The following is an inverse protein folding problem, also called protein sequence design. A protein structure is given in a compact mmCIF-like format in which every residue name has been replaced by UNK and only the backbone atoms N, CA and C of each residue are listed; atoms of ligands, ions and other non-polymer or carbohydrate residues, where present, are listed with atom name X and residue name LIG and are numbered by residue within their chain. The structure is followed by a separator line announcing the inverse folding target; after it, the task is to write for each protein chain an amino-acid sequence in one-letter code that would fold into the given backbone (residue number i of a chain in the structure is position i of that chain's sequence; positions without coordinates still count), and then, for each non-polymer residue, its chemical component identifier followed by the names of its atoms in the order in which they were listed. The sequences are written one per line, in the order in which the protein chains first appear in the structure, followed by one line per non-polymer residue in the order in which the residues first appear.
data_IF_992776502022
#
_entry.id   IF_992776502022
#
_cell.length_a   1.000
_cell.length_b   1.000
_cell.length_c   1.000
_cell.angle_alpha   90.00
_cell.angle_beta   90.00
_cell.angle_gamma   90.00
#
_symmetry.space_group_name_H-M   'P 1'
#
loop_
_entity.id
_entity.type
_entity.pdbx_description
1 polymer ?
#
# COMPACT_ATOMS: atom_id res chain seq x y z
N UNK A 1 -10.14 7.22 10.23
CA UNK A 1 -9.06 6.57 9.88
C UNK A 1 -8.98 6.23 8.46
N UNK A 2 -7.09 6.12 8.20
CA UNK A 2 -7.19 6.17 7.27
C UNK A 2 -6.58 4.84 6.60
N UNK A 3 -6.73 4.01 5.50
CA UNK A 3 -6.04 2.93 4.65
C UNK A 3 -5.30 3.12 3.51
N UNK A 4 -4.13 2.67 3.84
CA UNK A 4 -3.10 2.54 2.80
C UNK A 4 -3.06 1.18 2.02
N UNK A 5 -2.55 1.04 0.75
CA UNK A 5 -1.87 -0.17 -0.05
C UNK A 5 -0.80 0.15 0.05
N UNK A 6 -0.30 -0.82 0.47
CA UNK A 6 1.29 -0.81 0.89
C UNK A 6 1.83 -2.05 -0.37
N UNK A 7 2.97 -1.55 -1.26
CA UNK A 7 3.65 -2.29 -2.48
C UNK A 7 4.85 -2.91 -1.47
N UNK A 8 4.67 -3.96 -1.67
CA UNK A 8 5.83 -4.81 -1.21
C UNK A 8 7.21 -5.67 -2.60
N UNK A 9 8.36 -5.45 -2.58
CA UNK A 9 8.33 -5.75 -3.36
C UNK A 9 10.17 -6.20 -3.27
N UNK A 10 10.33 -7.65 -3.37
CA UNK A 10 10.78 -9.04 -2.78
C UNK A 10 12.02 -8.80 -3.78
N UNK A 11 13.77 -8.61 -3.61
CA UNK A 11 14.78 -8.80 -4.37
C UNK A 11 15.32 -9.96 -3.69
N UNK A 12 16.42 -10.85 -4.61
CA UNK A 12 16.93 -11.92 -4.22
C UNK A 12 18.32 -11.65 -3.34
N UNK A 13 19.17 -10.41 -3.12
CA UNK A 13 19.99 -10.63 -2.21
C UNK A 13 19.97 -9.26 -1.13
N UNK A 14 18.37 -8.51 -1.11
CA UNK A 14 18.54 -7.52 -0.75
C UNK A 14 17.11 -7.49 0.55
N UNK A 15 16.74 -6.18 1.24
CA UNK A 15 15.80 -6.50 2.09
C UNK A 15 14.85 -5.82 0.96
N UNK A 16 13.30 -6.39 1.68
CA UNK A 16 11.90 -5.98 0.36
C UNK A 16 12.35 -4.59 0.96
N UNK A 17 11.34 -3.97 -0.24
CA UNK A 17 10.99 -2.49 -0.37
C UNK A 17 9.53 -2.36 -0.39
N UNK A 18 9.36 -1.15 0.34
CA UNK A 18 8.04 -1.17 0.72
C UNK A 18 7.62 0.58 0.15
N UNK A 19 6.61 0.51 -0.15
CA UNK A 19 5.91 1.87 -0.63
C UNK A 19 4.22 1.78 -1.08
N UNK A 20 4.20 3.72 -0.50
CA UNK A 20 2.62 3.54 -0.61
C UNK A 20 2.32 3.59 -1.95
N UNK A 21 0.80 2.69 -2.75
CA UNK A 21 0.67 3.40 -3.92
C UNK A 21 -0.27 4.26 -3.69
N UNK A 22 -1.17 4.11 -2.63
CA UNK A 22 -2.46 4.59 -2.76
C UNK A 22 -2.80 4.88 -1.44
N UNK A 23 -3.89 5.96 -1.10
CA UNK A 23 -4.49 5.92 0.62
C UNK A 23 -5.94 6.32 0.48
N UNK A 24 -6.75 6.16 0.81
CA UNK A 24 -8.15 6.52 1.38
C UNK A 24 -8.56 6.63 2.71
N UNK A 25 -9.62 7.36 3.13
CA UNK A 25 -10.00 7.01 3.92
C UNK A 25 -11.79 6.40 4.17
N UNK A 26 -11.85 6.16 3.08
CA UNK A 26 -12.83 5.11 2.70
C UNK A 26 -12.66 3.55 2.69
N UNK A 27 -12.99 2.69 3.14
CA UNK A 27 -12.48 1.37 3.40
C UNK A 27 -13.10 0.54 1.68
N UNK A 28 -14.40 0.81 1.23
CA UNK A 28 -14.79 0.33 0.07
C UNK A 28 -13.68 0.54 -1.05
N UNK A 29 -13.87 2.12 -0.93
CA UNK A 29 -12.26 2.29 -1.95
C UNK A 29 -11.25 1.81 -1.59
N UNK A 30 -10.80 1.70 -0.78
CA UNK A 30 -9.50 1.15 -0.31
C UNK A 30 -9.79 -0.68 -0.85
N UNK A 31 -10.70 -1.28 -0.75
CA UNK A 31 -10.69 -2.44 -1.20
C UNK A 31 -10.71 -2.69 -2.83
N UNK A 32 -11.60 -2.08 -2.89
CA UNK A 32 -11.43 -1.86 -4.57
C UNK A 32 -10.06 -1.70 -5.22
N UNK A 33 -9.25 -0.75 -4.26
CA UNK A 33 -7.94 -0.41 -4.94
C UNK A 33 -7.14 -1.33 -4.95
N UNK A 34 -6.88 -2.42 -3.77
CA UNK A 34 -6.78 -3.36 -3.49
C UNK A 34 -6.81 -4.43 -4.63
N UNK A 35 -8.20 -5.12 -4.93
CA UNK A 35 -8.51 -5.70 -5.61
C UNK A 35 -7.73 -5.28 -7.23
N UNK A 36 -8.09 -3.59 -7.71
CA UNK A 36 -7.66 -3.60 -8.80
C UNK A 36 -5.86 -3.56 -8.86
N UNK A 37 -5.20 -3.51 -7.89
CA UNK A 37 -3.36 -3.64 -7.75
C UNK A 37 -3.44 -5.25 -8.31
N UNK A 38 -3.98 -5.64 -7.66
CA UNK A 38 -3.88 -7.04 -7.11
C UNK A 38 -4.49 -7.95 -8.86
N UNK A 39 -5.15 -7.69 -9.63
CA UNK A 39 -5.88 -7.96 -11.11
C UNK A 39 -4.56 -7.20 -11.65
N UNK A 40 -3.75 -6.37 -11.89
CA UNK A 40 -3.12 -6.15 -12.85
C UNK A 40 -1.74 -6.41 -12.09
N UNK A 41 -1.15 -6.79 -11.00
CA UNK A 41 -0.11 -7.45 -10.81
C UNK A 41 0.46 -9.20 -11.42
N UNK A 42 1.40 -8.25 -12.55
CA UNK A 42 2.07 -10.03 -12.89
C UNK A 42 3.25 -10.19 -12.58
N UNK A 43 3.45 -9.48 -11.61
CA UNK A 43 5.22 -9.54 -10.50
C UNK A 43 4.81 -10.71 -9.46
N UNK A 44 5.87 -11.78 -9.44
CA UNK A 44 5.70 -13.00 -8.68
C UNK A 44 6.35 -12.34 -7.36
N UNK A 45 7.32 -11.37 -7.31
CA UNK A 45 8.25 -10.63 -6.27
C UNK A 45 7.52 -9.38 -6.00
N UNK A 46 5.98 -9.28 -6.40
CA UNK A 46 5.34 -8.23 -5.90
C UNK A 46 4.24 -8.12 -4.78
N UNK A 47 3.92 -8.02 -3.83
CA UNK A 47 2.24 -8.22 -2.80
C UNK A 47 2.13 -6.81 -2.59
N UNK A 48 0.55 -6.55 -2.85
CA UNK A 48 -0.12 -5.36 -2.27
C UNK A 48 -0.91 -6.14 -0.69
N UNK A 49 -0.38 -4.77 0.19
CA UNK A 49 -1.23 -5.12 1.20
C UNK A 49 -2.18 -4.01 1.74
N UNK A 50 -3.43 -3.88 2.53
CA UNK A 50 -4.46 -3.23 3.37
C UNK A 50 -3.68 -2.94 4.59
N UNK A 51 -3.52 -1.89 5.01
CA UNK A 51 -2.92 -1.03 6.02
C UNK A 51 -3.84 0.19 6.87
N UNK A 52 -4.43 -0.36 8.25
CA UNK A 52 -5.08 0.48 8.42
C UNK A 52 -4.34 1.26 9.61
N UNK A 53 -4.59 2.72 9.38
CA UNK A 53 -3.96 3.73 10.21
C UNK A 53 -4.48 4.80 10.90
N UNK A 54 -4.77 4.84 12.61
CA UNK A 54 -5.26 5.43 13.12
C UNK A 54 -5.10 7.18 13.09
N UNK A 55 -3.77 7.54 12.77
CA UNK A 55 -3.26 8.68 12.89
C UNK A 55 -3.24 9.25 12.15
N UNK A 56 -4.31 9.65 10.77
CA UNK A 56 -3.73 10.11 9.58
C UNK A 56 -2.91 11.27 9.60
N UNK A 57 -2.92 12.27 10.29
CA UNK A 57 -1.90 13.46 10.12
C UNK A 57 -0.69 13.25 10.34
N UNK A 58 -0.02 12.47 10.99
CA UNK A 58 1.37 12.24 10.88
C UNK A 58 1.46 11.02 10.23
N UNK A 59 1.16 10.45 9.49
CA UNK A 59 1.31 9.62 8.47
C UNK A 59 1.22 10.67 7.38
N UNK A 60 0.43 11.22 7.20
CA UNK A 60 0.45 12.11 5.77
C UNK A 60 1.81 13.02 5.81
N UNK A 61 2.32 13.76 6.42
CA UNK A 61 3.70 14.71 6.99
C UNK A 61 4.67 13.66 6.49
N UNK A 62 4.78 12.53 6.56
CA UNK A 62 5.90 11.63 6.61
C UNK A 62 5.67 11.13 5.06
N UNK A 63 4.58 10.71 4.48
CA UNK A 63 4.76 10.81 3.25
C UNK A 63 4.88 11.97 2.04
N UNK A 64 5.32 12.82 2.56
CA UNK A 64 5.60 14.04 1.47
C UNK A 64 7.23 13.82 0.92
N UNK A 65 7.53 12.86 1.67
CA UNK A 65 8.98 12.54 0.55
C UNK A 65 9.57 12.48 -1.25
#
# INVERSE_FOLDING_TARGET
MMYLIIRETTFKNVDSLFSVCGFTTDIDKANDMLQGYNLINKEDNVIYTLVKYETPLVLTKEMEC
#
